data_IF_250673533381
#
_entry.id   IF_250673533381
#
_cell.length_a   1.000
_cell.length_b   1.000
_cell.length_c   1.000
_cell.angle_alpha   90.00
_cell.angle_beta   90.00
_cell.angle_gamma   90.00
#
_symmetry.space_group_name_H-M   'P 1'
#
loop_
_entity.id
_entity.type
_entity.pdbx_description
1 polymer ?
#
# COMPACT_ATOMS: atom_id res chain seq x y z
N UNK A 1 -29.32 -8.19 -61.09
CA UNK A 1 -27.64 -7.58 -61.68
C UNK A 1 -27.57 -6.73 -60.33
N UNK A 2 -26.57 -7.19 -59.14
CA UNK A 2 -26.04 -6.50 -58.52
C UNK A 2 -25.63 -6.87 -56.97
N UNK A 3 -24.60 -7.75 -57.01
CA UNK A 3 -23.76 -8.88 -55.88
C UNK A 3 -23.52 -7.59 -54.57
N UNK A 4 -23.87 -8.24 -53.34
CA UNK A 4 -24.09 -7.60 -52.27
C UNK A 4 -22.19 -8.24 -51.75
N UNK A 5 -21.73 -6.90 -51.53
CA UNK A 5 -20.00 -7.68 -51.22
C UNK A 5 -20.61 -8.35 -49.11
N UNK A 6 -19.54 -9.12 -49.07
CA UNK A 6 -20.11 -9.97 -47.74
C UNK A 6 -18.36 -9.49 -47.33
N UNK A 7 -18.84 -8.59 -46.30
CA UNK A 7 -17.41 -8.62 -45.64
C UNK A 7 -17.00 -9.13 -44.94
N UNK A 8 -16.09 -10.45 -45.44
CA UNK A 8 -15.68 -11.27 -44.37
C UNK A 8 -15.16 -10.84 -42.80
N UNK A 9 -15.28 -11.10 -42.08
CA UNK A 9 -14.55 -10.64 -40.94
C UNK A 9 -13.33 -11.54 -40.80
N UNK A 10 -12.10 -11.28 -40.17
CA UNK A 10 -10.92 -11.69 -39.90
C UNK A 10 -11.06 -12.37 -38.64
N UNK A 11 -11.11 -13.79 -38.96
CA UNK A 11 -10.86 -15.11 -38.26
C UNK A 11 -9.85 -15.08 -36.86
N UNK A 12 -10.82 -15.32 -36.00
CA UNK A 12 -10.34 -15.30 -34.27
C UNK A 12 -9.20 -16.25 -34.48
N UNK A 13 -7.94 -15.99 -34.68
CA UNK A 13 -6.79 -16.56 -34.56
C UNK A 13 -7.09 -17.54 -33.10
N UNK A 14 -7.18 -18.84 -33.75
CA UNK A 14 -7.05 -19.92 -32.36
C UNK A 14 -5.13 -19.91 -31.85
N UNK A 15 -5.85 -19.53 -30.48
CA UNK A 15 -4.03 -19.41 -29.50
C UNK A 15 -4.23 -20.87 -29.42
N UNK A 16 -2.90 -20.96 -30.53
CA UNK A 16 -2.25 -22.55 -30.39
C UNK A 16 -1.59 -22.56 -28.51
N UNK A 17 -2.17 -23.72 -27.79
CA UNK A 17 -1.50 -23.49 -26.60
C UNK A 17 -0.28 -24.09 -26.46
N UNK A 18 0.53 -23.25 -25.63
CA UNK A 18 2.65 -23.73 -25.64
C UNK A 18 2.53 -25.10 -24.81
N UNK A 19 3.18 -25.74 -25.86
CA UNK A 19 3.63 -27.10 -25.77
C UNK A 19 4.19 -26.96 -24.78
N UNK A 20 3.61 -26.97 -23.27
CA UNK A 20 4.68 -27.13 -21.77
C UNK A 20 3.52 -27.28 -20.89
N UNK A 21 2.83 -28.05 -20.78
CA UNK A 21 1.72 -28.15 -19.66
C UNK A 21 2.72 -28.68 -18.45
N UNK A 22 2.92 -27.83 -17.06
CA UNK A 22 3.69 -28.40 -16.09
C UNK A 22 2.32 -29.32 -15.18
N UNK A 23 2.69 -30.29 -15.27
CA UNK A 23 1.64 -31.09 -14.57
C UNK A 23 1.79 -30.83 -12.82
N UNK A 24 0.80 -31.28 -11.62
CA UNK A 24 1.13 -31.03 -10.38
C UNK A 24 2.05 -32.36 -9.91
N UNK A 25 2.00 -33.14 -10.64
CA UNK A 25 2.87 -34.07 -10.00
C UNK A 25 4.16 -33.80 -10.94
N UNK A 26 4.80 -32.83 -11.95
CA UNK A 26 5.93 -32.64 -12.31
C UNK A 26 6.74 -31.46 -11.49
N UNK A 27 6.10 -31.34 -10.43
CA UNK A 27 6.28 -30.30 -9.40
C UNK A 27 6.15 -30.77 -7.86
N UNK A 28 5.87 -32.10 -7.85
CA UNK A 28 6.23 -32.70 -6.47
C UNK A 28 4.56 -32.60 -5.27
N UNK A 29 3.65 -32.06 -6.48
CA UNK A 29 2.28 -32.22 -5.59
C UNK A 29 1.68 -33.71 -6.05
N UNK A 30 2.02 -34.68 -5.04
CA UNK A 30 2.09 -36.27 -5.31
C UNK A 30 0.41 -36.67 -4.64
N UNK A 31 0.21 -36.21 -3.10
CA UNK A 31 -0.66 -36.56 -2.28
C UNK A 31 -1.37 -35.42 -2.51
N UNK A 32 -3.03 -36.07 -1.87
CA UNK A 32 -4.27 -35.37 -1.70
C UNK A 32 -4.84 -36.23 -0.12
N UNK A 33 -5.60 -35.19 0.78
CA UNK A 33 -6.27 -35.57 2.06
C UNK A 33 -7.02 -36.53 1.50
N UNK A 34 -8.27 -36.35 0.02
CA UNK A 34 -9.11 -37.34 0.21
C UNK A 34 -9.02 -37.80 -1.20
N UNK A 35 -8.14 -38.79 -1.29
CA UNK A 35 -7.75 -38.96 -3.03
C UNK A 35 -9.35 -39.92 -3.79
N UNK A 36 -10.00 -39.82 -2.84
CA UNK A 36 -11.42 -40.88 -3.39
C UNK A 36 -12.34 -39.44 -3.70
N UNK A 37 -11.75 -38.59 -3.13
CA UNK A 37 -13.26 -37.22 -3.95
C UNK A 37 -13.14 -37.00 -5.06
N UNK A 38 -14.15 -36.85 -6.02
CA UNK A 38 -14.77 -36.59 -7.19
C UNK A 38 -14.46 -35.28 -7.43
N UNK A 39 -13.22 -34.89 -9.00
CA UNK A 39 -12.40 -34.08 -9.02
C UNK A 39 -13.46 -33.29 -9.57
N UNK A 40 -13.79 -31.70 -9.64
CA UNK A 40 -14.80 -30.20 -9.89
C UNK A 40 -13.51 -29.73 -10.91
N UNK A 41 -14.46 -29.33 -11.82
CA UNK A 41 -13.74 -27.86 -12.74
C UNK A 41 -14.37 -26.89 -12.11
N UNK A 42 -13.66 -26.06 -12.15
CA UNK A 42 -14.06 -24.46 -12.05
C UNK A 42 -12.88 -23.44 -12.38
N UNK A 43 -13.99 -22.19 -13.02
CA UNK A 43 -13.36 -20.91 -13.23
C UNK A 43 -12.89 -20.13 -12.18
N UNK A 44 -11.57 -19.57 -11.58
CA UNK A 44 -11.08 -18.88 -10.20
C UNK A 44 -10.51 -17.57 -11.15
N UNK A 45 -11.07 -16.40 -10.64
CA UNK A 45 -10.37 -14.98 -10.80
C UNK A 45 -10.67 -14.88 -12.79
N UNK A 46 -12.28 -14.89 -12.95
CA UNK A 46 -12.61 -14.89 -14.29
C UNK A 46 -12.46 -12.82 -14.37
N UNK A 47 -13.39 -12.36 -13.09
CA UNK A 47 -12.99 -11.07 -12.56
C UNK A 47 -11.91 -11.00 -11.73
N UNK A 48 -11.76 -9.54 -11.67
CA UNK A 48 -11.32 -9.46 -10.24
C UNK A 48 -11.91 -9.24 -8.62
N UNK A 49 -13.38 -8.99 -9.17
CA UNK A 49 -14.38 -9.35 -8.55
C UNK A 49 -14.66 -10.51 -7.86
N UNK A 50 -14.19 -11.51 -8.53
CA UNK A 50 -14.24 -12.84 -8.14
C UNK A 50 -13.08 -13.47 -7.41
N UNK A 51 -12.20 -12.72 -6.82
CA UNK A 51 -11.30 -13.18 -5.62
C UNK A 51 -10.74 -11.84 -4.85
N UNK A 52 -11.80 -11.99 -4.04
CA UNK A 52 -11.68 -10.96 -2.96
C UNK A 52 -10.72 -11.12 -1.25
N UNK A 53 -9.65 -10.19 -1.10
CA UNK A 53 -8.59 -10.64 0.08
C UNK A 53 -9.06 -9.30 1.09
N UNK A 54 -9.64 -9.72 2.39
CA UNK A 54 -9.32 -8.82 3.30
C UNK A 54 -7.95 -9.43 4.14
N UNK A 55 -7.22 -8.62 4.23
CA UNK A 55 -6.49 -8.33 5.94
C UNK A 55 -7.75 -8.43 6.98
N UNK A 56 -6.82 -9.35 7.74
CA UNK A 56 -7.07 -9.28 9.26
C UNK A 56 -6.01 -9.06 10.36
N UNK A 57 -6.54 -8.31 10.71
CA UNK A 57 -5.54 -7.39 11.40
C UNK A 57 -4.94 -8.02 12.73
N UNK A 58 -4.17 -7.70 13.68
CA UNK A 58 -3.26 -8.79 14.63
C UNK A 58 -4.60 -8.84 15.60
N UNK A 59 -5.84 -8.11 15.66
CA UNK A 59 -6.49 -8.35 17.06
C UNK A 59 -7.26 -9.49 16.36
N UNK A 60 -7.41 -10.11 15.35
CA UNK A 60 -8.35 -10.88 14.19
C UNK A 60 -9.40 -9.92 13.49
N UNK A 61 -9.53 -8.96 13.82
CA UNK A 61 -10.81 -8.04 12.99
C UNK A 61 -10.32 -7.95 11.62
N UNK A 62 -11.67 -8.42 10.65
CA UNK A 62 -11.20 -8.21 9.19
C UNK A 62 -11.53 -6.69 9.08
N UNK A 63 -10.11 -6.32 7.86
CA UNK A 63 -10.11 -4.97 7.77
C UNK A 63 -10.55 -4.91 6.61
N UNK A 64 -12.14 -3.63 6.28
CA UNK A 64 -12.71 -3.48 5.32
C UNK A 64 -13.34 -1.98 4.79
N UNK A 65 -13.44 -1.70 3.75
CA UNK A 65 -14.37 -0.48 3.72
C UNK A 65 -15.97 0.03 4.27
N UNK A 66 -16.14 0.39 5.20
CA UNK A 66 -17.10 0.52 5.55
C UNK A 66 -18.14 2.43 5.28
N UNK A 67 -17.23 3.10 4.85
CA UNK A 67 -17.37 4.47 4.74
C UNK A 67 -16.45 5.08 3.50
N UNK A 68 -16.98 5.97 2.60
CA UNK A 68 -15.33 6.55 1.66
C UNK A 68 -15.57 8.02 2.64
N UNK A 69 -16.31 8.40 3.27
CA UNK A 69 -16.33 9.50 3.51
C UNK A 69 -15.19 10.06 4.29
N UNK A 70 -14.96 11.59 4.06
CA UNK A 70 -13.99 12.42 4.94
C UNK A 70 -13.50 12.36 5.62
N UNK A 71 -11.83 12.19 6.53
CA UNK A 71 -12.00 11.98 8.10
C UNK A 71 -12.62 13.34 8.90
N UNK A 72 -12.84 12.85 9.97
CA UNK A 72 -13.65 13.64 11.01
C UNK A 72 -12.53 14.26 10.91
N UNK A 73 -13.22 15.92 11.43
CA UNK A 73 -12.29 16.92 11.91
C UNK A 73 -11.23 16.61 13.72
N UNK A 74 -9.81 16.96 12.95
CA UNK A 74 -9.29 16.38 14.16
C UNK A 74 -9.75 17.56 15.22
N UNK A 75 -10.16 17.09 16.70
CA UNK A 75 -10.21 17.57 17.59
C UNK A 75 -8.88 17.65 18.81
N UNK A 76 -7.87 18.59 18.71
CA UNK A 76 -6.51 18.86 19.79
C UNK A 76 -7.42 17.76 21.42
N UNK A 77 -6.49 17.20 22.13
CA UNK A 77 -6.48 16.95 23.34
C UNK A 77 -5.99 18.10 23.90
N UNK A 78 -6.77 18.93 23.94
CA UNK A 78 -6.53 20.25 25.06
C UNK A 78 -5.63 19.60 26.37
N UNK A 79 -4.27 19.88 26.58
CA UNK A 79 -3.60 19.07 27.75
C UNK A 79 -4.77 19.66 28.75
N UNK A 80 -5.61 18.67 29.86
CA UNK A 80 -5.58 18.77 30.59
C UNK A 80 -4.68 19.82 31.55
N UNK A 81 -5.13 20.96 31.73
CA UNK A 81 -4.13 21.31 33.03
C UNK A 81 -4.86 22.61 33.15
N UNK A 82 -4.71 23.30 34.11
CA UNK A 82 -4.34 24.61 34.63
C UNK A 82 -3.85 26.03 35.08
N UNK A 83 -3.75 27.18 35.12
CA UNK A 83 -2.77 28.01 35.19
C UNK A 83 -2.35 27.80 36.84
N UNK A 84 -2.94 26.83 37.39
CA UNK A 84 -2.80 27.09 39.09
C UNK A 84 -1.64 25.87 38.96
N UNK A 85 -1.54 25.03 37.89
CA UNK A 85 -0.70 23.84 38.00
C UNK A 85 0.98 24.07 37.74
N UNK A 86 0.93 25.24 37.19
CA UNK A 86 2.16 26.16 37.35
C UNK A 86 2.72 26.96 37.86
N UNK A 87 1.83 26.91 39.28
CA UNK A 87 2.01 28.19 40.05
C UNK A 87 2.94 28.01 41.21
N UNK A 88 3.58 26.46 41.49
CA UNK A 88 4.57 26.10 41.94
C UNK A 88 6.01 26.35 41.18
N UNK A 89 5.79 26.63 40.14
CA UNK A 89 7.33 26.80 38.56
C UNK A 89 7.44 28.35 38.84
N UNK A 90 6.40 29.26 39.30
CA UNK A 90 6.63 30.79 38.54
C UNK A 90 6.13 31.63 40.10
N UNK A 91 5.55 30.83 40.80
CA UNK A 91 5.19 31.84 42.07
C UNK A 91 4.56 33.18 41.86
N UNK A 92 4.87 34.17 42.07
CA UNK A 92 4.58 35.59 42.09
C UNK A 92 4.72 35.91 40.90
N UNK A 93 4.98 35.71 40.09
CA UNK A 93 5.74 35.92 38.50
C UNK A 93 4.19 34.87 37.50
N UNK A 94 3.74 34.14 38.52
CA UNK A 94 2.24 33.40 37.42
C UNK A 94 1.56 34.52 37.25
N UNK A 95 0.92 35.24 37.85
CA UNK A 95 -0.44 36.30 36.94
C UNK A 95 0.56 37.45 35.62
N UNK A 96 1.27 37.34 35.71
CA UNK A 96 2.66 38.00 34.94
C UNK A 96 2.19 37.23 33.27
N UNK A 97 2.95 35.63 33.40
CA UNK A 97 2.99 34.86 32.42
C UNK A 97 1.42 34.66 32.05
N UNK A 98 0.43 34.64 32.97
CA UNK A 98 -0.82 34.04 32.70
C UNK A 98 -1.63 35.32 31.71
N UNK A 99 -1.23 36.46 32.08
CA UNK A 99 -2.00 37.55 31.09
C UNK A 99 -1.12 37.63 29.70
N UNK A 100 -0.17 37.26 29.79
CA UNK A 100 0.43 36.99 28.53
C UNK A 100 1.13 38.34 27.68
N UNK A 101 1.15 39.43 28.19
CA UNK A 101 1.58 40.65 28.13
C UNK A 101 2.67 40.45 29.26
N UNK A 102 3.86 40.15 29.20
CA UNK A 102 5.11 40.33 29.54
C UNK A 102 6.25 41.54 28.99
N UNK A 103 6.75 42.50 30.02
CA UNK A 103 7.74 43.46 29.68
C UNK A 103 9.00 42.98 29.55
N UNK A 104 9.58 41.60 30.21
CA UNK A 104 10.64 40.98 29.76
C UNK A 104 10.55 39.42 30.12
N UNK A 105 11.43 39.09 29.92
CA UNK A 105 11.64 37.27 30.36
C UNK A 105 10.94 37.04 31.42
N UNK A 106 10.41 36.21 31.86
CA UNK A 106 10.33 35.59 33.44
C UNK A 106 10.89 33.96 33.25
N UNK A 107 11.52 33.97 34.54
CA UNK A 107 11.93 32.51 34.60
C UNK A 107 10.97 31.45 35.73
N UNK A 108 11.29 30.45 35.19
CA UNK A 108 10.82 29.75 36.88
C UNK A 108 11.77 29.50 37.49
N UNK A 109 11.67 28.62 38.77
CA UNK A 109 12.27 28.00 39.76
C UNK A 109 13.20 26.95 38.94
N UNK A 110 14.21 26.79 39.55
CA UNK A 110 15.49 26.15 39.43
C UNK A 110 14.65 24.79 39.29
N UNK A 111 15.15 23.95 38.15
CA UNK A 111 14.30 22.42 38.02
C UNK A 111 15.34 21.27 37.74
N UNK A 112 15.59 20.54 38.23
CA UNK A 112 16.84 19.04 38.07
C UNK A 112 16.13 17.65 36.79
N UNK A 113 14.62 17.58 37.40
CA UNK A 113 14.20 16.82 36.50
C UNK A 113 13.86 17.71 35.32
N UNK A 114 13.83 16.59 33.84
CA UNK A 114 13.67 16.78 33.01
C UNK A 114 12.23 16.66 32.28
N UNK A 115 11.50 16.15 33.26
CA UNK A 115 9.60 15.53 33.42
C UNK A 115 8.83 16.68 33.68
N UNK A 116 9.78 17.90 34.80
CA UNK A 116 9.10 18.95 34.67
C UNK A 116 9.04 20.00 33.95
N UNK A 117 10.09 20.02 33.28
CA UNK A 117 10.52 21.19 32.31
C UNK A 117 9.57 21.09 30.84
N UNK A 118 9.79 19.32 30.39
CA UNK A 118 8.54 19.00 29.65
C UNK A 118 7.50 19.28 30.34
N UNK A 119 6.33 19.27 31.29
CA UNK A 119 5.17 19.13 31.61
C UNK A 119 5.26 21.06 31.38
N UNK A 120 6.38 22.13 32.24
CA UNK A 120 6.14 22.99 32.32
C UNK A 120 5.78 23.70 30.56
N UNK A 121 6.79 23.00 29.54
CA UNK A 121 6.71 23.71 28.29
C UNK A 121 5.32 23.35 27.39
N UNK A 122 4.60 21.91 27.53
CA UNK A 122 3.65 21.71 27.39
C UNK A 122 2.30 22.38 28.16
N UNK A 123 2.20 22.80 29.05
CA UNK A 123 1.25 23.39 29.53
C UNK A 123 1.49 24.82 29.41
N UNK A 124 2.39 25.27 29.11
CA UNK A 124 2.05 26.67 28.91
C UNK A 124 2.21 27.19 27.18
N UNK A 125 2.46 26.04 26.27
CA UNK A 125 1.99 25.70 25.17
C UNK A 125 0.57 25.75 24.95
N UNK A 126 -0.07 25.02 25.64
CA UNK A 126 -1.74 24.75 25.75
C UNK A 126 -2.30 25.79 26.38
N UNK A 127 -1.92 26.18 27.46
CA UNK A 127 -2.82 27.40 28.19
C UNK A 127 -2.59 29.07 27.45
N UNK A 128 -1.65 29.27 26.58
CA UNK A 128 -0.67 30.40 26.29
C UNK A 128 -1.04 30.53 24.93
N UNK A 129 -0.67 29.32 24.50
CA UNK A 129 -0.55 28.78 22.67
C UNK A 129 0.24 29.88 22.17
N UNK A 130 0.14 30.68 21.00
CA UNK A 130 1.70 31.64 20.19
C UNK A 130 1.67 32.62 20.87
N UNK A 131 1.12 33.17 22.34
CA UNK A 131 1.25 34.02 23.24
C UNK A 131 1.94 34.48 23.51
N UNK A 132 2.84 32.95 24.24
CA UNK A 132 4.22 32.86 24.74
C UNK A 132 4.91 32.48 24.46
N UNK A 133 6.35 32.04 23.91
CA UNK A 133 7.60 31.10 23.62
C UNK A 133 8.15 31.08 24.86
N UNK A 134 8.20 29.17 25.15
CA UNK A 134 9.15 28.67 26.09
C UNK A 134 10.16 28.37 25.87
N UNK A 135 11.57 28.62 26.73
CA UNK A 135 12.86 28.19 26.40
C UNK A 135 13.46 27.24 27.39
N UNK A 136 14.28 26.06 27.69
CA UNK A 136 14.97 25.90 28.63
C UNK A 136 16.54 26.54 28.76
N UNK A 137 17.07 27.15 29.66
CA UNK A 137 17.97 27.86 30.08
C UNK A 137 18.72 27.12 31.47
N UNK A 138 20.16 27.34 31.35
CA UNK A 138 20.98 27.04 32.12
C UNK A 138 20.88 28.23 33.32
N UNK A 139 20.71 27.86 34.47
CA UNK A 139 20.89 28.48 35.72
C UNK A 139 21.84 28.03 37.10
N UNK A 140 22.61 28.83 37.65
CA UNK A 140 23.40 27.95 38.33
C UNK A 140 22.66 27.16 39.79
N UNK A 141 21.53 26.79 39.93
CA UNK A 141 20.90 25.54 40.51
C UNK A 141 20.54 24.85 39.98
N UNK A 142 20.84 24.43 38.37
CA UNK A 142 20.27 23.49 37.37
C UNK A 142 19.42 24.17 36.07
N UNK A 143 18.72 23.87 35.61
CA UNK A 143 17.87 24.61 34.57
C UNK A 143 16.73 25.30 35.06
N UNK A 144 16.49 26.13 33.96
CA UNK A 144 14.87 27.35 34.44
C UNK A 144 13.94 27.03 33.04
N UNK A 145 12.61 27.33 33.48
CA UNK A 145 11.98 27.86 31.97
C UNK A 145 11.97 28.86 31.66
N UNK A 146 12.26 29.51 30.58
CA UNK A 146 11.79 30.82 30.68
C UNK A 146 10.55 31.14 29.71
N UNK A 147 9.95 32.10 29.91
CA UNK A 147 8.99 32.59 29.21
C UNK A 147 9.08 34.06 28.79
N UNK A 148 8.75 34.14 27.54
CA UNK A 148 8.57 35.36 26.81
C UNK A 148 7.74 35.47 26.33
N UNK A 149 7.05 36.90 25.68
CA UNK A 149 6.59 37.18 24.48
C UNK A 149 6.65 36.61 23.16
N UNK A 150 5.99 36.20 22.61
CA UNK A 150 6.45 35.81 21.17
C UNK A 150 6.03 37.00 20.16
N UNK A 151 7.29 37.28 19.69
CA UNK A 151 7.06 38.44 18.70
C UNK A 151 7.06 37.81 17.31
N UNK A 152 7.24 36.94 17.25
CA UNK A 152 7.34 36.48 15.87
C UNK A 152 5.83 36.35 14.71
N UNK A 153 5.71 36.86 13.82
CA UNK A 153 4.79 36.51 12.96
C UNK A 153 5.23 35.46 12.07
N UNK A 154 4.53 33.82 12.82
CA UNK A 154 4.81 32.75 12.34
C UNK A 154 3.24 32.63 11.81
N UNK A 155 3.41 32.05 10.32
CA UNK A 155 2.06 31.53 9.09
C UNK A 155 1.68 30.66 10.04
N UNK A 156 0.23 30.76 9.93
CA UNK A 156 -0.69 29.65 10.96
C UNK A 156 -0.95 27.90 10.44
N UNK A 157 0.55 27.93 9.96
CA UNK A 157 0.76 26.36 9.18
C UNK A 157 2.34 25.93 10.38
N UNK A 158 2.64 27.33 11.44
CA UNK A 158 3.54 27.18 12.13
C UNK A 158 3.51 26.80 13.59
N UNK A 159 1.94 26.73 13.74
CA UNK A 159 1.58 27.04 14.92
C UNK A 159 1.28 25.39 15.89
N UNK A 160 2.09 25.46 17.01
CA UNK A 160 2.75 24.28 17.81
C UNK A 160 1.15 23.45 17.69
N UNK A 161 0.15 23.45 18.17
CA UNK A 161 -1.22 23.34 18.39
C UNK A 161 -1.74 22.91 17.50
N UNK A 162 -1.42 22.92 16.36
CA UNK A 162 -2.11 23.21 14.72
C UNK A 162 -1.94 21.23 14.71
N UNK A 163 -3.06 20.29 14.06
CA UNK A 163 -3.19 19.38 13.69
C UNK A 163 -1.67 19.17 13.13
N UNK A 164 -1.02 19.86 12.65
CA UNK A 164 -0.29 19.55 11.71
C UNK A 164 1.25 19.18 12.13
N UNK A 165 1.02 20.08 13.24
CA UNK A 165 2.40 20.07 14.50
C UNK A 165 1.66 18.89 16.16
N UNK A 166 0.52 19.01 16.40
CA UNK A 166 0.23 17.74 17.37
C UNK A 166 -0.21 16.81 17.15
N UNK A 167 -0.60 16.57 16.28
CA UNK A 167 -0.99 15.09 15.98
C UNK A 167 0.76 13.92 15.79
N UNK A 168 0.19 12.93 15.99
CA UNK A 168 1.36 11.51 16.27
C UNK A 168 1.60 11.77 14.69
N UNK A 169 2.64 10.47 14.87
CA UNK A 169 3.98 11.06 13.56
C UNK A 169 3.19 10.39 12.49
N UNK A 170 2.14 9.42 12.40
CA UNK A 170 1.92 8.36 11.25
C UNK A 170 0.67 8.47 11.50
N UNK A 171 0.01 8.38 10.32
CA UNK A 171 -1.36 7.94 9.63
C UNK A 171 -1.70 6.51 9.33
N UNK A 172 -2.69 6.32 10.11
CA UNK A 172 -3.35 4.83 9.58
C UNK A 172 -4.35 5.08 8.68
N UNK A 173 -4.46 4.13 7.48
CA UNK A 173 -5.66 4.16 6.66
C UNK A 173 -5.88 2.79 5.94
N UNK A 174 -6.92 2.63 5.60
CA UNK A 174 -7.64 1.45 4.68
C UNK A 174 -7.54 1.84 3.15
N UNK A 175 -6.85 0.94 2.12
CA UNK A 175 -6.39 1.04 1.25
C UNK A 175 -7.04 -0.34 0.82
N UNK A 176 -7.75 -0.11 -0.38
CA UNK A 176 -8.48 -1.20 -1.24
C UNK A 176 -8.22 -0.87 -2.61
N UNK A 177 -7.40 -1.89 -3.70
CA UNK A 177 -6.75 -2.02 -4.89
C UNK A 177 -7.40 -3.00 -5.57
N UNK A 178 -7.35 -2.32 -7.07
CA UNK A 178 -8.11 -3.91 -7.99
C UNK A 178 -7.10 -4.18 -8.99
N UNK A 179 -7.17 -4.86 -9.06
CA UNK A 179 -5.83 -5.50 -10.39
C UNK A 179 -4.55 -4.82 -10.09
N UNK A 180 -3.77 -4.56 -8.94
CA UNK A 180 -2.76 -3.84 -9.00
C UNK A 180 -1.69 -4.40 -8.36
N UNK A 181 -0.58 -4.32 -8.23
CA UNK A 181 0.59 -4.93 -7.11
C UNK A 181 0.63 -3.98 -6.19
N UNK A 182 1.16 -4.38 -4.86
CA UNK A 182 1.11 -3.61 -3.82
C UNK A 182 2.16 -2.83 -3.99
N UNK A 183 2.90 -3.12 -4.24
CA UNK A 183 4.42 -1.81 -4.54
C UNK A 183 4.08 -0.87 -5.69
N UNK A 184 3.09 -1.20 -6.79
CA UNK A 184 2.47 -0.11 -7.79
C UNK A 184 1.68 0.75 -6.86
N UNK A 185 0.70 0.16 -6.47
CA UNK A 185 -0.09 0.58 -5.35
C UNK A 185 0.57 1.89 -4.59
N UNK A 186 1.47 1.52 -3.58
CA UNK A 186 2.50 2.05 -2.89
C UNK A 186 3.37 3.10 -3.92
N UNK A 187 3.32 3.04 -5.01
CA UNK A 187 4.32 3.97 -5.41
C UNK A 187 3.05 5.07 -6.08
N UNK A 188 1.98 4.35 -6.45
CA UNK A 188 0.63 5.41 -6.50
C UNK A 188 0.36 6.58 -5.55
N UNK A 189 0.27 6.22 -4.43
CA UNK A 189 -0.26 6.58 -2.79
C UNK A 189 1.06 7.62 -2.81
N UNK A 190 2.54 7.45 -3.24
CA UNK A 190 3.46 8.50 -2.90
C UNK A 190 3.15 9.39 -3.76
N UNK A 191 3.33 9.21 -5.49
CA UNK A 191 2.84 10.06 -6.42
C UNK A 191 2.05 11.06 -5.70
N UNK A 192 0.35 10.89 -5.47
CA UNK A 192 -0.43 11.83 -5.44
C UNK A 192 -0.20 12.59 -4.13
N UNK A 193 0.42 12.08 -2.82
CA UNK A 193 1.04 12.29 -2.00
C UNK A 193 1.98 13.76 -1.74
N UNK A 194 2.79 13.31 -2.97
CA UNK A 194 4.13 14.40 -3.33
C UNK A 194 5.18 14.05 -2.53
N UNK A 195 5.42 12.96 -2.39
CA UNK A 195 6.77 12.48 -1.10
C UNK A 195 7.98 12.72 -1.52
N UNK A 196 8.20 12.83 -3.58
CA UNK A 196 9.27 12.48 -3.89
C UNK A 196 9.87 14.49 -3.96
N UNK A 197 9.55 15.19 -2.97
CA UNK A 197 9.90 16.89 -2.96
C UNK A 197 11.29 16.27 -2.66
N UNK A 198 12.49 16.29 -3.13
CA UNK A 198 13.67 16.81 -2.63
C UNK A 198 14.99 15.44 -3.04
N UNK A 199 15.26 15.01 -4.29
CA UNK A 199 16.27 13.89 -4.36
C UNK A 199 16.43 13.02 -3.04
N UNK A 200 15.66 13.06 -2.27
CA UNK A 200 16.13 11.36 -1.49
C UNK A 200 15.26 10.47 -1.88
N UNK A 201 16.13 9.30 -2.54
CA UNK A 201 15.69 8.13 -2.65
C UNK A 201 15.05 7.28 -1.40
N UNK A 202 13.55 7.47 -2.41
CA UNK A 202 12.25 6.47 -1.50
C UNK A 202 11.28 7.32 -0.80
N UNK A 203 10.98 7.77 -1.20
CA UNK A 203 9.04 8.04 -1.48
C UNK A 203 7.90 6.96 -1.00
N UNK A 204 8.66 5.80 -1.33
CA UNK A 204 8.04 4.97 -1.00
C UNK A 204 8.03 4.44 0.56
N UNK A 205 9.61 4.15 0.80
CA UNK A 205 9.45 4.25 2.76
C UNK A 205 8.65 4.61 3.58
N UNK A 206 8.30 6.00 3.11
CA UNK A 206 7.03 6.54 4.35
C UNK A 206 6.08 6.05 4.34
N UNK A 207 5.76 5.39 3.38
CA UNK A 207 4.50 3.93 3.25
C UNK A 207 5.27 2.87 3.75
N UNK A 208 4.39 2.19 4.58
CA UNK A 208 4.45 0.35 5.11
C UNK A 208 2.98 0.01 5.20
N UNK A 209 3.16 -1.49 4.95
CA UNK A 209 2.12 -2.15 5.40
C UNK A 209 2.13 -3.05 5.90
N UNK A 210 1.78 -4.10 6.98
CA UNK A 210 1.85 -5.54 7.70
C UNK A 210 2.26 -6.45 6.32
N UNK A 211 1.37 -6.68 5.38
CA UNK A 211 2.05 -7.86 4.15
C UNK A 211 1.66 -7.33 2.71
N UNK A 212 2.22 -8.11 1.63
CA UNK A 212 1.56 -7.94 0.14
C UNK A 212 0.66 -8.48 0.21
N UNK A 213 -0.63 -7.87 -1.12
CA UNK A 213 -1.18 -8.69 -1.21
C UNK A 213 -1.65 -8.81 -2.95
N UNK A 214 -1.91 -9.91 -3.39
CA UNK A 214 -2.31 -10.32 -4.47
C UNK A 214 -2.60 -9.17 -5.67
N UNK A 215 -2.17 -9.40 -6.85
CA UNK A 215 -2.81 -8.52 -7.76
C UNK A 215 -3.74 -8.61 -8.72
N UNK A 216 -3.64 -9.64 -9.31
CA UNK A 216 -5.13 -9.91 -9.92
C UNK A 216 -6.42 -10.53 -8.77
N UNK A 217 -6.61 -9.51 -8.25
CA UNK A 217 -7.72 -9.44 -7.29
C UNK A 217 -8.14 -7.88 -7.07
N UNK A 218 -9.25 -8.29 -5.76
CA UNK A 218 -9.79 -6.91 -4.93
C UNK A 218 -9.20 -7.39 -3.93
N UNK A 219 -8.29 -6.10 -2.81
CA UNK A 219 -8.02 -6.28 -2.30
C UNK A 219 -8.13 -4.84 -0.90
N UNK A 220 -8.03 -5.45 -0.03
CA UNK A 220 -8.50 -4.57 1.35
C UNK A 220 -7.04 -4.94 2.61
N UNK A 221 -6.53 -3.46 2.49
CA UNK A 221 -5.41 -3.78 3.59
C UNK A 221 -5.09 -2.64 4.17
N UNK A 222 -4.55 -2.25 5.63
CA UNK A 222 -4.12 -1.44 6.14
C UNK A 222 -2.65 -1.18 5.81
N UNK A 223 -2.52 0.54 5.66
CA UNK A 223 -1.24 1.17 5.40
C UNK A 223 -0.87 2.04 6.36
N UNK A 224 0.14 2.42 6.85
CA UNK A 224 0.77 3.71 7.49
C UNK A 224 1.66 4.35 6.68
N UNK A 225 1.53 5.74 6.56
CA UNK A 225 1.93 6.50 6.21
C UNK A 225 2.80 7.89 6.96
N UNK A 226 4.07 7.72 7.11
CA UNK A 226 4.65 9.01 8.16
C UNK A 226 4.76 10.48 7.62
N UNK A 227 3.63 11.14 8.62
CA UNK A 227 2.82 12.11 8.04
C UNK A 227 3.76 13.11 7.57
N UNK A 228 5.09 13.55 8.06
CA UNK A 228 5.76 14.52 8.08
C UNK A 228 4.54 15.70 9.02
N UNK A 229 4.08 16.78 8.17
CA UNK A 229 3.22 17.68 8.98
C UNK A 229 1.31 17.30 7.83
N UNK A 230 1.68 16.16 7.42
CA UNK A 230 -0.04 16.48 7.02
C UNK A 230 -0.91 15.78 7.36
N UNK A 231 -2.22 16.40 7.49
CA UNK A 231 -3.16 16.25 8.06
C UNK A 231 -3.56 15.18 7.58
N UNK A 232 -4.91 14.31 8.09
CA UNK A 232 -5.80 13.53 7.65
C UNK A 232 -6.68 13.85 6.22
N UNK A 233 -7.12 15.02 6.45
CA UNK A 233 -7.98 15.58 5.70
C UNK A 233 -6.85 15.41 4.19
N UNK A 234 -5.88 16.48 4.39
CA UNK A 234 -4.85 16.30 3.41
C UNK A 234 -4.49 15.71 2.65
N UNK A 235 -4.41 14.51 3.10
CA UNK A 235 -3.68 13.00 2.38
C UNK A 235 -5.45 12.07 1.85
N UNK A 236 -6.65 12.22 2.58
CA UNK A 236 -7.63 11.95 1.69
C UNK A 236 -8.21 12.77 0.77
N UNK A 237 -7.95 14.31 0.80
CA UNK A 237 -8.71 15.06 -0.33
C UNK A 237 -7.45 14.92 -1.93
N UNK A 238 -5.77 14.77 -1.13
CA UNK A 238 -4.71 14.27 -2.18
C UNK A 238 -5.52 13.08 -3.02
N UNK A 239 -5.54 11.87 -1.84
CA UNK A 239 -5.13 10.48 -2.86
C UNK A 239 -7.00 10.52 -3.99
N UNK A 240 -7.64 11.32 -3.25
CA UNK A 240 -9.12 11.23 -3.79
C UNK A 240 -9.51 12.55 -5.18
N UNK A 241 -8.30 13.03 -5.45
CA UNK A 241 -8.20 14.20 -6.13
C UNK A 241 -9.02 15.40 -6.16
N UNK A 242 -9.11 15.55 -4.93
CA UNK A 242 -9.82 16.77 -4.41
C UNK A 242 -10.04 17.99 -5.27
N UNK A 243 -10.78 18.70 -5.51
CA UNK A 243 -10.91 20.34 -6.59
C UNK A 243 -9.43 20.16 -7.46
N UNK A 244 -9.11 18.54 -8.06
CA UNK A 244 -8.40 18.66 -9.43
C UNK A 244 -9.59 18.32 -10.63
N UNK A 245 -9.05 18.79 -11.98
CA UNK A 245 -9.73 18.70 -13.14
C UNK A 245 -10.28 17.19 -13.33
N UNK A 246 -11.56 17.11 -13.52
CA UNK A 246 -11.83 15.76 -14.10
C UNK A 246 -11.51 15.27 -15.65
N UNK A 247 -11.21 16.56 -16.50
CA UNK A 247 -11.21 16.26 -17.43
C UNK A 247 -9.99 16.83 -17.72
N UNK A 248 -8.76 15.93 -19.20
CA UNK A 248 -7.92 16.43 -19.13
C UNK A 248 -8.28 17.79 -20.44
N UNK A 249 -9.47 18.03 -21.05
CA UNK A 249 -10.01 18.77 -21.82
C UNK A 249 -9.87 20.60 -21.06
N UNK A 250 -9.29 20.90 -21.75
CA UNK A 250 -9.58 22.53 -21.16
C UNK A 250 -10.41 23.12 -21.66
N UNK A 251 -11.82 22.93 -22.19
CA UNK A 251 -12.90 23.15 -22.07
C UNK A 251 -13.56 22.77 -21.02
N UNK A 252 -13.35 21.75 -20.65
CA UNK A 252 -14.51 20.89 -18.93
C UNK A 252 -13.67 21.77 -17.96
N UNK A 253 -13.94 22.68 -16.93
CA UNK A 253 -13.34 23.40 -16.17
C UNK A 253 -14.19 22.49 -14.60
N UNK A 254 -15.03 21.45 -15.01
CA UNK A 254 -15.23 20.89 -13.74
C UNK A 254 -14.04 20.26 -12.80
N UNK A 255 -14.47 20.46 -11.31
CA UNK A 255 -13.55 20.01 -10.84
C UNK A 255 -13.92 19.09 -9.44
N UNK A 256 -13.16 17.48 -9.28
CA UNK A 256 -13.89 16.92 -8.65
C UNK A 256 -13.84 17.34 -7.14
N UNK A 257 -15.31 16.75 -6.94
CA UNK A 257 -15.89 17.24 -5.08
C UNK A 257 -15.72 16.36 -4.19
N UNK A 258 -16.00 16.74 -3.06
CA UNK A 258 -16.07 15.21 -2.12
C UNK A 258 -17.13 14.44 -2.53
N UNK A 259 -18.64 14.90 -3.33
CA UNK A 259 -19.51 13.98 -3.68
C UNK A 259 -19.14 12.98 -4.85
N UNK A 260 -18.17 13.37 -5.84
CA UNK A 260 -17.61 12.46 -6.68
C UNK A 260 -16.55 11.67 -5.85
N UNK A 261 -15.90 11.88 -5.09
CA UNK A 261 -14.96 11.22 -4.21
C UNK A 261 -15.42 10.00 -3.20
N UNK A 262 -16.86 9.92 -3.12
CA UNK A 262 -17.62 8.85 -2.61
C UNK A 262 -18.43 8.15 -3.01
N UNK A 263 -18.92 8.59 -4.58
CA UNK A 263 -19.94 8.11 -4.85
C UNK A 263 -19.39 7.62 -6.47
N UNK A 264 -18.33 7.97 -7.10
CA UNK A 264 -17.49 7.51 -8.46
C UNK A 264 -16.14 6.74 -8.07
N UNK A 265 -16.04 5.24 -9.08
CA UNK A 265 -14.43 4.87 -8.84
C UNK A 265 -13.45 6.30 -9.16
N UNK A 266 -12.73 6.13 -8.50
CA UNK A 266 -11.37 6.80 -8.91
C UNK A 266 -10.90 5.82 -10.28
N UNK A 267 -10.23 6.85 -11.11
CA UNK A 267 -9.92 5.78 -12.48
C UNK A 267 -8.81 4.49 -12.31
N UNK A 268 -7.86 4.70 -11.72
CA UNK A 268 -6.95 3.82 -11.17
C UNK A 268 -7.07 2.31 -10.05
N UNK A 269 -8.10 2.94 -9.52
CA UNK A 269 -9.05 1.43 -8.87
C UNK A 269 -8.50 1.12 -7.85
N UNK A 270 -7.81 2.52 -6.79
CA UNK A 270 -7.61 2.71 -5.76
C UNK A 270 -8.32 3.34 -4.84
N UNK A 271 -9.05 3.27 -3.74
CA UNK A 271 -9.42 3.70 -2.64
C UNK A 271 -8.87 3.61 -1.08
N UNK A 272 -9.10 5.06 -0.83
CA UNK A 272 -8.44 4.83 0.96
C UNK A 272 -9.80 5.11 1.94
N UNK A 273 -9.61 4.96 2.99
CA UNK A 273 -10.59 4.79 3.77
C UNK A 273 -10.20 4.96 5.08
N UNK A 274 -11.29 5.25 6.30
CA UNK A 274 -11.20 4.96 7.76
C UNK A 274 -9.34 5.25 7.88
N UNK A 275 -9.05 6.62 7.59
CA UNK A 275 -8.03 7.77 8.11
C UNK A 275 -8.11 7.91 9.86
N UNK A 276 -6.61 7.40 10.11
CA UNK A 276 -6.71 7.85 11.54
C UNK A 276 -5.33 8.59 11.90
N UNK A 277 -4.69 8.72 12.88
CA UNK A 277 -3.84 8.98 13.80
C UNK A 277 -2.97 7.85 14.32
N UNK A 278 -1.45 7.64 13.94
CA UNK A 278 -0.87 6.45 15.16
C UNK A 278 0.34 6.80 15.95
N UNK A 279 0.61 6.16 17.02
CA UNK A 279 1.88 6.08 17.39
C UNK A 279 3.05 5.56 16.08
N UNK A 280 2.90 4.68 15.75
CA UNK A 280 3.93 3.69 14.89
C UNK A 280 3.70 3.25 13.53
N UNK A 281 4.95 2.89 13.18
CA UNK A 281 4.55 2.51 11.70
C UNK A 281 3.72 0.76 11.72
N UNK A 282 3.05 0.38 11.07
CA UNK A 282 3.00 -1.02 10.20
C UNK A 282 4.38 -1.90 9.78
N UNK A 283 4.54 -2.70 10.62
CA UNK A 283 5.80 -3.46 9.61
C UNK A 283 5.39 -4.65 9.36
N UNK A 284 6.13 -5.66 8.22
CA UNK A 284 5.56 -6.90 7.82
C UNK A 284 5.41 -7.71 8.97
N UNK A 285 4.38 -8.83 8.36
CA UNK A 285 3.68 -9.35 9.74
C UNK A 285 3.05 -8.99 11.31
N UNK A 286 2.89 -7.92 10.86
CA UNK A 286 1.74 -7.21 12.07
C UNK A 286 0.02 -7.31 11.73
N UNK A 287 -0.20 -8.72 11.20
CA UNK A 287 -1.37 -9.25 10.42
C UNK A 287 -1.60 -10.63 11.01
N UNK A 288 -2.88 -11.26 11.70
CA UNK A 288 -3.10 -12.00 12.10
C UNK A 288 -3.00 -13.59 10.40
N UNK A 289 -3.10 -12.90 9.36
CA UNK A 289 -3.45 -13.21 7.99
C UNK A 289 -4.16 -12.58 7.53
N UNK A 290 -5.18 -13.63 6.40
CA UNK A 290 -5.99 -13.04 5.36
C UNK A 290 -7.08 -13.90 5.12
N UNK A 291 -8.97 -13.14 4.67
CA UNK A 291 -9.58 -13.45 4.55
C UNK A 291 -10.24 -13.61 3.17
N UNK A 292 -10.34 -14.75 2.63
CA UNK A 292 -10.41 -14.96 1.19
C UNK A 292 -11.97 -15.22 0.78
N UNK A 293 -12.52 -14.06 0.44
CA UNK A 293 -13.98 -14.64 -0.47
C UNK A 293 -13.49 -14.97 -1.78
N UNK A 294 -14.14 -16.23 -2.29
CA UNK A 294 -13.43 -17.04 -4.37
C UNK A 294 -14.32 -17.02 -4.20
N UNK A 295 -15.12 -16.22 -5.64
CA UNK A 295 -16.17 -17.41 -6.33
C UNK A 295 -15.76 -17.78 -7.52
N UNK A 296 -16.19 -19.42 -7.52
CA UNK A 296 -15.96 -20.81 -8.19
C UNK A 296 -17.10 -20.20 -9.60
N UNK A 297 -16.68 -19.99 -10.95
CA UNK A 297 -17.40 -20.02 -11.66
C UNK A 297 -17.71 -21.02 -12.61
N UNK A 298 -18.36 -21.89 -13.58
CA UNK A 298 -18.70 -22.51 -14.68
C UNK A 298 -18.15 -23.92 -13.89
N UNK A 299 -19.05 -23.79 -12.56
CA UNK A 299 -18.62 -25.74 -12.02
C UNK A 299 -19.58 -26.59 -12.14
N UNK A 300 -18.61 -27.51 -12.90
CA UNK A 300 -19.11 -28.56 -13.09
C UNK A 300 -17.95 -30.05 -12.98
N UNK A 301 -18.73 -31.08 -13.03
CA UNK A 301 -17.60 -32.07 -12.91
C UNK A 301 -16.85 -32.35 -14.00
N UNK A 302 -15.71 -32.88 -13.81
CA UNK A 302 -14.75 -33.08 -14.64
C UNK A 302 -14.99 -34.20 -15.57
N UNK A 303 -15.52 -35.27 -15.37
CA UNK A 303 -16.03 -36.28 -16.11
C UNK A 303 -17.23 -36.30 -16.57
N UNK A 304 -18.00 -36.28 -17.95
CA UNK A 304 -19.24 -35.89 -18.26
C UNK A 304 -19.93 -36.85 -18.06
N UNK A 305 -19.70 -38.11 -17.61
CA UNK A 305 -20.68 -39.26 -17.59
C UNK A 305 -22.05 -39.46 -16.29
N UNK A 306 -22.46 -38.43 -15.59
CA UNK A 306 -22.98 -37.99 -14.20
C UNK A 306 -23.51 -36.72 -14.25
N UNK A 307 -24.92 -36.83 -14.32
CA UNK A 307 -25.77 -35.38 -14.37
C UNK A 307 -25.24 -34.60 -12.95
N UNK A 308 -25.35 -33.20 -13.19
CA UNK A 308 -24.76 -32.37 -12.12
C UNK A 308 -26.02 -31.85 -11.53
N UNK A 309 -27.09 -32.42 -11.20
CA UNK A 309 -27.59 -32.30 -9.94
C UNK A 309 -27.07 -32.53 -8.37
N UNK A 310 -26.36 -33.15 -8.12
CA UNK A 310 -25.69 -33.07 -6.97
C UNK A 310 -24.69 -32.49 -6.55
N UNK A 311 -24.08 -31.71 -7.61
CA UNK A 311 -22.55 -31.01 -7.21
C UNK A 311 -22.76 -30.00 -6.15
N UNK A 312 -23.83 -29.04 -6.12
CA UNK A 312 -23.92 -28.52 -4.49
C UNK A 312 -23.20 -29.14 -3.30
N UNK A 313 -24.62 -30.18 -3.05
CA UNK A 313 -24.46 -31.00 -2.15
C UNK A 313 -23.13 -31.60 -1.68
N UNK A 314 -22.69 -32.33 -2.92
CA UNK A 314 -21.07 -32.77 -2.79
C UNK A 314 -20.15 -31.84 -2.62
N UNK A 315 -20.13 -30.63 -2.92
CA UNK A 315 -19.67 -29.43 -2.84
C UNK A 315 -19.42 -29.19 -1.37
N UNK A 316 -20.68 -29.67 -0.77
CA UNK A 316 -20.60 -28.77 0.29
C UNK A 316 -19.93 -29.76 1.54
N UNK A 317 -19.87 -31.19 1.38
CA UNK A 317 -19.67 -32.23 1.93
C UNK A 317 -18.18 -32.15 2.35
N UNK A 318 -17.54 -31.50 1.03
CA UNK A 318 -16.25 -31.89 0.40
C UNK A 318 -15.69 -30.71 1.86
N UNK A 319 -16.62 -29.17 1.63
CA UNK A 319 -15.82 -28.05 2.80
C UNK A 319 -16.37 -28.37 3.62
N UNK A 320 -17.09 -28.96 4.44
CA UNK A 320 -17.53 -29.47 5.97
C UNK A 320 -15.97 -30.34 6.22
N UNK A 321 -15.65 -31.68 4.94
CA UNK A 321 -14.43 -32.42 5.38
C UNK A 321 -13.40 -31.56 5.15
N UNK A 322 -12.89 -30.60 4.33
CA UNK A 322 -12.09 -29.54 4.33
C UNK A 322 -11.81 -29.27 5.56
N UNK A 323 -13.18 -28.34 6.45
CA UNK A 323 -12.72 -27.75 7.67
C UNK A 323 -12.59 -28.49 8.99
N UNK A 324 -13.27 -29.67 8.75
CA UNK A 324 -12.52 -31.13 10.00
C UNK A 324 -11.37 -31.64 10.11
N UNK A 325 -10.56 -31.54 8.86
CA UNK A 325 -9.47 -32.60 8.48
C UNK A 325 -8.31 -31.39 7.68
N UNK A 326 -8.97 -29.95 7.16
CA UNK A 326 -7.49 -29.01 6.88
C UNK A 326 -7.39 -30.02 5.47
N UNK A 327 -6.07 -29.56 4.95
CA UNK A 327 -5.61 -29.58 3.11
C UNK A 327 -4.25 -29.57 3.43
N UNK A 328 -3.54 -30.21 2.28
CA UNK A 328 -1.96 -30.25 2.43
C UNK A 328 -1.49 -28.99 2.27
N UNK A 329 -0.77 -28.47 2.72
CA UNK A 329 0.16 -27.04 2.68
C UNK A 329 1.09 -26.97 0.96
N UNK A 330 0.92 -27.30 0.29
CA UNK A 330 1.49 -27.47 -0.72
C UNK A 330 1.41 -25.68 -1.56
N UNK A 331 2.53 -25.31 -2.31
CA UNK A 331 2.65 -24.24 -2.88
C UNK A 331 1.40 -24.18 -4.21
N UNK A 332 0.84 -23.55 -4.84
CA UNK A 332 -0.01 -23.06 -5.36
C UNK A 332 0.98 -23.46 -7.54
N UNK A 333 0.25 -23.98 -7.66
CA UNK A 333 1.00 -24.13 -9.17
C UNK A 333 1.58 -22.63 -10.26
N UNK A 334 1.12 -21.55 -9.59
CA UNK A 334 1.26 -20.45 -9.84
C UNK A 334 3.09 -19.98 -9.72
N UNK A 335 3.11 -20.73 -8.70
CA UNK A 335 4.57 -20.38 -8.26
C UNK A 335 5.80 -21.07 -9.16
N UNK A 336 5.43 -22.33 -9.25
CA UNK A 336 6.19 -22.16 -10.45
C UNK A 336 6.65 -21.80 -12.00
N UNK A 337 5.39 -20.97 -12.13
CA UNK A 337 5.46 -20.06 -13.16
C UNK A 337 4.52 -20.47 -14.14
N UNK A 338 3.90 -19.75 -15.38
CA UNK A 338 3.12 -19.81 -16.59
C UNK A 338 4.04 -19.68 -17.50
N UNK A 339 4.95 -19.40 -17.67
CA UNK A 339 5.65 -19.09 -18.86
C UNK A 339 6.61 -20.28 -19.48
N UNK A 340 7.16 -20.33 -20.51
CA UNK A 340 7.71 -21.21 -21.17
C UNK A 340 8.78 -22.25 -19.91
N UNK A 341 9.53 -21.50 -19.40
CA UNK A 341 10.13 -21.97 -18.56
C UNK A 341 10.01 -21.46 -17.26
N UNK A 342 9.93 -22.40 -16.19
CA UNK A 342 9.65 -22.45 -14.97
C UNK A 342 10.61 -22.02 -13.89
N UNK A 343 10.16 -21.38 -12.82
CA UNK A 343 11.13 -21.39 -11.99
C UNK A 343 12.09 -22.14 -10.85
N UNK A 344 11.25 -22.83 -11.14
CA UNK A 344 11.88 -24.10 -10.04
C UNK A 344 13.28 -24.76 -11.60
N UNK A 345 13.25 -25.02 -12.64
CA UNK A 345 14.38 -25.21 -13.53
C UNK A 345 15.51 -24.17 -13.23
N UNK A 346 15.17 -22.51 -13.56
CA UNK A 346 15.94 -21.69 -12.92
C UNK A 346 16.86 -21.73 -11.59
N UNK A 347 16.05 -22.69 -10.67
CA UNK A 347 16.51 -22.85 -9.45
C UNK A 347 17.31 -24.09 -9.67
N UNK A 348 17.19 -24.82 -10.06
CA UNK A 348 17.87 -25.99 -10.43
C UNK A 348 19.33 -25.67 -10.75
N UNK A 349 19.21 -24.99 -11.84
CA UNK A 349 20.64 -24.08 -12.30
C UNK A 349 21.64 -23.72 -11.74
N UNK A 350 20.81 -22.60 -10.58
CA UNK A 350 21.36 -21.97 -9.59
C UNK A 350 22.06 -22.57 -8.48
N UNK A 351 21.42 -23.83 -7.73
CA UNK A 351 21.71 -24.41 -6.98
C UNK A 351 22.98 -25.71 -7.07
N UNK A 352 23.35 -25.65 -8.80
CA UNK A 352 23.66 -26.70 -9.44
C UNK A 352 25.41 -25.55 -9.88
N UNK A 353 25.21 -24.61 -9.31
CA UNK A 353 26.29 -23.54 -9.80
C UNK A 353 26.53 -23.09 -11.30
N UNK A 354 25.28 -23.52 -12.07
CA UNK A 354 25.44 -23.28 -13.58
C UNK A 354 25.08 -21.94 -13.80
N UNK A 355 25.38 -20.77 -13.47
CA UNK A 355 24.96 -19.54 -13.49
C UNK A 355 24.46 -19.18 -14.69
N UNK A 356 25.19 -19.83 -16.10
CA UNK A 356 25.23 -19.67 -17.07
C UNK A 356 23.63 -20.07 -17.89
N UNK A 357 23.58 -21.56 -17.77
CA UNK A 357 22.05 -21.80 -17.81
C UNK A 357 20.76 -21.25 -17.06
N UNK A 358 21.26 -20.46 -15.98
CA UNK A 358 20.03 -19.90 -14.98
C UNK A 358 20.23 -18.59 -15.76
N UNK A 359 20.75 -17.79 -16.34
CA UNK A 359 21.08 -16.46 -17.16
C UNK A 359 20.13 -17.17 -18.43
N UNK A 360 20.58 -17.73 -18.90
CA UNK A 360 19.49 -18.40 -20.60
C UNK A 360 18.09 -18.75 -20.28
N UNK A 361 17.82 -19.54 -19.06
CA UNK A 361 16.48 -19.46 -19.12
C UNK A 361 16.05 -18.37 -18.08
N UNK A 362 16.66 -17.30 -17.55
CA UNK A 362 15.20 -16.43 -17.15
C UNK A 362 15.23 -15.61 -18.14
N UNK A 363 16.28 -15.35 -19.38
CA UNK A 363 16.14 -14.55 -20.61
C UNK A 363 15.21 -15.34 -22.01
N UNK A 364 15.39 -16.49 -21.47
CA UNK A 364 14.01 -17.00 -22.46
C UNK A 364 12.75 -16.81 -21.80
N UNK A 365 12.35 -16.75 -20.62
CA UNK A 365 10.95 -16.49 -20.26
C UNK A 365 10.87 -15.61 -20.19
N UNK A 366 11.29 -14.44 -20.79
CA UNK A 366 11.39 -13.22 -20.86
C UNK A 366 10.91 -12.88 -22.37
N UNK A 367 10.95 -13.91 -23.10
CA UNK A 367 11.24 -13.45 -24.44
C UNK A 367 9.63 -14.22 -25.37
N UNK A 368 8.69 -13.63 -24.53
CA UNK A 368 7.54 -14.40 -24.92
C UNK A 368 5.91 -12.72 -24.43
N UNK A 369 7.49 -12.11 -24.53
CA UNK A 369 6.52 -10.86 -24.14
C UNK A 369 6.38 -9.27 -25.35
N UNK A 370 6.84 -10.05 -26.43
CA UNK A 370 7.14 -8.73 -27.55
C UNK A 370 7.32 -9.30 -29.27
N UNK A 371 5.90 -9.55 -29.63
CA UNK A 371 5.31 -9.29 -30.44
C UNK A 371 5.38 -7.78 -31.19
N UNK A 372 5.70 -6.57 -29.99
CA UNK A 372 5.79 -5.26 -30.74
C UNK A 372 6.91 -5.79 -31.78
N UNK A 373 6.99 -4.45 -32.68
CA UNK A 373 7.62 -3.95 -33.12
C UNK A 373 9.03 -2.90 -33.08
N UNK A 374 10.16 -3.13 -33.27
CA UNK A 374 11.24 -2.28 -32.78
C UNK A 374 11.03 -1.35 -32.67
N UNK A 375 9.95 -0.93 -33.28
CA UNK A 375 10.48 1.02 -33.10
C UNK A 375 9.09 1.22 -31.91
N UNK A 376 8.21 0.68 -31.45
CA UNK A 376 7.38 0.85 -30.73
C UNK A 376 7.44 0.16 -29.38
N UNK A 377 8.48 -0.78 -29.02
CA UNK A 377 9.16 -1.39 -28.16
C UNK A 377 9.13 -0.82 -26.59
N UNK A 378 8.67 -0.75 -25.59
CA UNK A 378 9.09 -0.18 -24.55
C UNK A 378 10.92 -0.37 -24.22
N UNK A 379 11.28 0.59 -23.71
CA UNK A 379 12.80 0.21 -23.18
C UNK A 379 13.18 -1.06 -22.34
N UNK A 380 12.37 -1.77 -21.84
CA UNK A 380 12.57 -3.04 -20.60
C UNK A 380 12.60 -4.11 -21.66
N UNK A 381 11.92 -3.73 -22.77
CA UNK A 381 11.57 -4.90 -23.67
C UNK A 381 12.77 -4.59 -25.02
N UNK A 382 13.35 -3.92 -25.21
CA UNK A 382 14.35 -3.54 -26.22
C UNK A 382 15.74 -3.75 -25.38
N UNK A 383 15.74 -3.89 -23.84
CA UNK A 383 16.78 -4.15 -23.40
C UNK A 383 16.96 -5.51 -23.04
N UNK A 384 15.47 -6.26 -22.77
CA UNK A 384 15.50 -7.95 -22.98
C UNK A 384 16.28 -8.57 -24.04
N UNK A 385 15.62 -8.23 -25.18
CA UNK A 385 16.06 -8.25 -26.43
C UNK A 385 17.93 -8.06 -26.21
N UNK A 386 18.53 -7.42 -26.37
CA UNK A 386 19.48 -6.97 -26.26
C UNK A 386 20.06 -7.74 -25.34
N UNK A 387 20.06 -8.01 -24.18
CA UNK A 387 20.91 -8.98 -23.22
C UNK A 387 20.40 -10.54 -23.66
N UNK A 388 19.24 -11.00 -24.51
CA UNK A 388 19.62 -12.06 -25.45
C UNK A 388 19.99 -12.31 -26.58
N UNK A 389 20.39 -11.22 -27.15
CA UNK A 389 21.66 -11.48 -28.55
C UNK A 389 22.57 -11.63 -27.82
N UNK A 390 23.17 -10.83 -26.52
CA UNK A 390 24.37 -10.86 -25.97
C UNK A 390 24.74 -12.15 -25.10
N UNK A 391 23.79 -13.15 -24.91
CA UNK A 391 23.71 -14.24 -24.23
C UNK A 391 24.09 -15.49 -25.66
N UNK A 392 23.05 -15.11 -26.23
CA UNK A 392 23.58 -16.02 -27.90
C UNK A 392 25.13 -15.73 -28.14
N UNK A 393 25.78 -14.76 -28.41
CA UNK A 393 26.89 -14.43 -28.93
C UNK A 393 27.65 -14.61 -27.66
N UNK A 394 27.31 -15.29 -26.33
CA UNK A 394 28.41 -15.66 -24.76
C UNK A 394 29.23 -14.55 -24.99
N UNK A 395 28.82 -12.64 -24.94
CA UNK A 395 29.01 -11.84 -24.31
C UNK A 395 28.26 -11.81 -22.77
N UNK A 396 28.40 -12.32 -21.93
CA UNK A 396 27.64 -12.61 -20.97
C UNK A 396 27.89 -11.45 -19.94
N UNK A 397 28.98 -10.60 -20.00
CA UNK A 397 29.34 -9.51 -19.30
C UNK A 397 28.15 -7.92 -19.64
N UNK A 398 27.85 -8.05 -20.68
CA UNK A 398 27.43 -7.10 -21.85
C UNK A 398 25.60 -7.27 -20.94
N UNK A 399 25.09 -8.23 -21.22
CA UNK A 399 24.22 -8.92 -20.51
C UNK A 399 23.46 -7.96 -18.85
N UNK A 400 24.81 -7.58 -17.94
CA UNK A 400 24.37 -6.81 -16.96
C UNK A 400 24.41 -5.43 -17.38
N UNK A 401 24.95 -5.28 -18.22
CA UNK A 401 25.02 -3.55 -18.43
C UNK A 401 23.88 -3.01 -19.08
N UNK A 402 23.22 -4.06 -19.89
CA UNK A 402 22.03 -3.66 -20.46
C UNK A 402 20.15 -3.80 -19.20
N UNK A 403 20.72 -4.17 -18.24
CA UNK A 403 19.67 -3.76 -17.12
C UNK A 403 19.85 -2.77 -16.20
N UNK A 404 21.15 -2.20 -16.43
CA UNK A 404 21.37 -0.88 -15.35
C UNK A 404 21.25 0.52 -16.17
N UNK A 405 20.78 0.31 -17.69
CA UNK A 405 19.93 2.32 -18.17
C UNK A 405 18.86 1.78 -18.29
N UNK A 406 17.81 1.14 -17.90
CA UNK A 406 16.09 1.00 -17.83
C UNK A 406 15.94 1.07 -16.65
N UNK A 407 16.57 1.23 -15.55
CA UNK A 407 15.67 1.64 -14.39
C UNK A 407 15.97 2.90 -13.69
N UNK A 408 15.91 3.58 -14.79
CA UNK A 408 15.66 5.04 -13.94
C UNK A 408 14.18 5.43 -13.82
#
# INVERSE_FOLDING_TARGET
>A
MSSADKSEHPSKRQRTEPSGHTYESDVGLLAYVHPGWRPVHAIIKQRYADFIVHELAADGRMVSITSLDPPPVWESKKPQGSWDDLRDFFGDRLPDVQAGCLQGPVDSCALTDKSHRTHIHRLLRALAGDRLMSETIQVPEGSAVRVQQNTSRRSSRDDPDSEAAAAPPYIHFTLQKTNRDSQEALQWLARFLKLDHRGRASSVNALSVAGTKDKRAVTVQRVALQRGRRTLREVWDRVNHIGQPISSDPGQKQRRTVHDAVTTRAERGLRIAHLSYADAPLQFGMLRGNHFTITLRDVRWTDTATPSNDIQRILGEHVRDLEAHGFINYFGMQRFGTGLVSTHQVGIAVLRKDFREALRLVLEAGALHGDADEEDAPPAVLATRQAQAAVAEKRYEDCLLYKSDGAD
#
